data_IF_845663411155
#
_entry.id   IF_845663411155
#
_cell.length_a   1.000
_cell.length_b   1.000
_cell.length_c   1.000
_cell.angle_alpha   90.00
_cell.angle_beta   90.00
_cell.angle_gamma   90.00
#
_symmetry.space_group_name_H-M   'P 1'
#
loop_
_entity.id
_entity.type
_entity.pdbx_description
1 polymer ?
#
# COMPACT_ATOMS: atom_id res chain seq x y z
N UNK A 1 4.85 -30.35 17.65
CA UNK A 1 3.81 -30.52 18.63
C UNK A 1 2.42 -30.16 18.65
N UNK A 2 1.65 -30.33 17.17
CA UNK A 2 0.60 -30.44 16.85
C UNK A 2 -0.31 -29.16 17.09
N UNK A 3 0.04 -28.12 17.24
CA UNK A 3 -0.57 -26.75 17.44
C UNK A 3 -0.63 -25.95 15.95
N UNK A 4 -1.80 -26.08 15.84
CA UNK A 4 -2.11 -25.80 14.03
C UNK A 4 -1.60 -23.70 14.32
N UNK A 5 -1.59 -23.15 12.74
CA UNK A 5 -0.25 -22.09 12.69
C UNK A 5 -1.51 -21.40 11.47
N UNK A 6 -1.68 -20.51 11.95
CA UNK A 6 -2.32 -19.53 10.62
C UNK A 6 -1.26 -18.11 10.27
N UNK A 7 -1.00 -17.71 9.53
CA UNK A 7 0.18 -16.39 9.04
C UNK A 7 -0.84 -15.33 8.73
N UNK A 8 -1.16 -14.34 9.24
CA UNK A 8 -1.76 -12.82 9.11
C UNK A 8 -0.88 -11.63 8.59
N UNK A 9 -1.39 -11.38 6.97
CA UNK A 9 -0.74 -10.15 6.18
C UNK A 9 0.44 -10.54 5.69
N UNK A 10 1.14 -11.34 6.66
CA UNK A 10 2.49 -11.87 6.12
C UNK A 10 2.60 -13.41 5.98
N UNK A 11 3.26 -13.75 4.83
CA UNK A 11 2.69 -15.27 4.04
C UNK A 11 4.48 -15.78 4.77
N UNK A 12 4.29 -17.13 4.94
CA UNK A 12 5.35 -17.95 5.63
C UNK A 12 5.08 -19.55 4.51
N UNK A 13 5.41 -18.94 3.20
CA UNK A 13 4.81 -20.50 2.21
C UNK A 13 5.38 -21.25 2.36
N UNK A 14 6.96 -21.13 2.70
CA UNK A 14 7.19 -22.59 3.44
C UNK A 14 7.47 -23.60 4.46
N UNK A 15 6.55 -22.30 5.43
CA UNK A 15 6.04 -23.50 6.69
C UNK A 15 5.13 -24.17 6.50
N UNK A 16 5.16 -24.69 8.08
CA UNK A 16 3.66 -26.19 7.88
C UNK A 16 2.29 -25.34 8.83
N UNK A 17 2.11 -23.58 8.32
CA UNK A 17 0.63 -23.33 8.57
C UNK A 17 0.00 -23.95 8.03
N UNK A 18 -1.31 -23.78 8.33
CA UNK A 18 -2.47 -24.37 7.78
C UNK A 18 -3.03 -23.26 6.77
N UNK A 19 -3.38 -22.23 7.31
CA UNK A 19 -3.64 -21.26 6.27
C UNK A 19 -2.87 -20.07 6.42
N UNK A 20 -2.95 -19.13 5.26
CA UNK A 20 -2.66 -17.48 5.26
C UNK A 20 -4.00 -16.52 4.96
N UNK A 21 -4.22 -15.93 5.78
CA UNK A 21 -4.97 -14.48 6.18
C UNK A 21 -4.72 -13.32 5.63
N UNK A 22 -5.13 -12.27 4.41
CA UNK A 22 -4.65 -11.47 4.23
C UNK A 22 -4.59 -11.23 2.86
N UNK A 23 -3.79 -10.24 2.48
CA UNK A 23 -3.62 -9.70 0.50
C UNK A 23 -2.82 -10.41 -0.40
N UNK A 24 -2.62 -11.10 -1.53
CA UNK A 24 -2.17 -11.29 -2.31
C UNK A 24 -1.41 -10.32 -2.82
N UNK A 25 0.28 -10.01 -3.14
CA UNK A 25 0.87 -9.14 -4.03
C UNK A 25 0.27 -8.91 -5.13
N UNK A 26 -0.77 -10.04 -5.67
CA UNK A 26 -1.25 -9.94 -7.10
C UNK A 26 -2.35 -9.03 -6.83
N UNK A 27 -3.06 -9.41 -5.91
CA UNK A 27 -4.09 -8.40 -6.38
C UNK A 27 -4.17 -7.07 -4.97
N UNK A 28 -2.82 -6.94 -4.57
CA UNK A 28 -2.36 -5.39 -3.77
C UNK A 28 -1.95 -4.79 -5.02
N UNK A 29 -0.90 -5.29 -5.81
CA UNK A 29 -0.39 -4.92 -6.74
C UNK A 29 -1.43 -4.07 -8.10
N UNK A 30 -2.59 -4.52 -8.21
CA UNK A 30 -3.69 -5.08 -9.00
C UNK A 30 -4.13 -3.47 -8.63
N UNK A 31 -4.87 -3.74 -7.96
CA UNK A 31 -5.57 -2.41 -7.30
C UNK A 31 -4.97 -1.09 -6.91
N UNK A 32 -3.58 -1.23 -6.63
CA UNK A 32 -3.21 -0.45 -6.28
C UNK A 32 -2.76 0.54 -7.98
N UNK A 33 -2.37 -0.42 -9.11
CA UNK A 33 -2.14 -0.10 -10.32
C UNK A 33 -3.40 0.73 -10.84
N UNK A 34 -4.91 -0.17 -10.49
CA UNK A 34 -5.96 0.78 -10.87
C UNK A 34 -5.94 1.86 -10.41
N UNK A 35 -5.96 2.25 -8.73
CA UNK A 35 -5.40 3.24 -8.41
C UNK A 35 -4.24 4.18 -8.88
N UNK A 36 -3.49 3.81 -8.92
CA UNK A 36 -2.61 5.07 -9.70
C UNK A 36 -3.04 5.84 -11.21
N UNK A 37 -3.67 4.52 -11.93
CA UNK A 37 -4.32 4.81 -13.21
C UNK A 37 -5.16 5.78 -13.40
N UNK A 38 -6.21 6.00 -11.86
CA UNK A 38 -7.06 7.19 -11.83
C UNK A 38 -6.02 8.46 -11.79
N UNK A 39 -4.91 8.32 -11.24
CA UNK A 39 -4.35 9.82 -10.89
C UNK A 39 -3.18 9.66 -12.55
N UNK A 40 -3.00 9.37 -13.01
CA UNK A 40 -2.25 9.65 -14.58
C UNK A 40 -3.08 10.18 -15.21
N UNK A 41 -2.38 11.15 -15.38
CA UNK A 41 -2.52 12.70 -16.30
C UNK A 41 -1.57 12.32 -17.47
N UNK A 42 -2.20 13.71 -18.43
CA UNK A 42 -1.08 13.95 -19.66
C UNK A 42 0.31 14.11 -19.10
N UNK A 43 0.37 14.98 -17.76
CA UNK A 43 1.74 15.52 -17.01
C UNK A 43 2.53 14.82 -16.73
N UNK A 44 1.80 13.32 -16.62
CA UNK A 44 2.42 12.59 -15.35
C UNK A 44 3.68 12.01 -16.08
N UNK A 45 4.98 12.20 -15.79
CA UNK A 45 6.14 11.95 -16.43
C UNK A 45 7.11 10.75 -15.51
N UNK A 46 6.78 11.37 -13.93
CA UNK A 46 7.22 9.74 -13.30
C UNK A 46 6.35 9.15 -11.97
N UNK A 47 6.77 7.77 -11.91
CA UNK A 47 5.92 7.19 -10.73
C UNK A 47 6.97 6.44 -9.87
N UNK A 48 7.12 6.86 -8.70
CA UNK A 48 8.15 5.79 -7.44
C UNK A 48 7.16 5.29 -6.71
N UNK A 49 7.48 3.73 -6.59
CA UNK A 49 7.15 3.17 -5.59
C UNK A 49 7.84 2.80 -4.43
N UNK A 50 7.47 2.88 -3.36
CA UNK A 50 8.21 2.18 -2.15
C UNK A 50 7.83 1.28 -1.62
N UNK A 51 8.51 0.19 -1.56
CA UNK A 51 8.43 -1.27 -0.88
C UNK A 51 9.03 -1.47 -0.06
N UNK A 52 8.33 -2.20 1.21
CA UNK A 52 9.49 -3.26 1.91
C UNK A 52 9.24 -4.62 2.04
N UNK A 53 9.63 -5.22 1.03
CA UNK A 53 9.41 -5.99 1.08
C UNK A 53 10.89 -7.30 0.33
N UNK A 54 11.09 -8.75 0.88
CA UNK A 54 12.08 -9.25 0.75
C UNK A 54 12.10 -9.80 -0.72
N UNK A 55 12.35 -8.89 -1.43
CA UNK A 55 12.87 -9.35 -2.80
C UNK A 55 14.15 -8.42 -3.43
N UNK A 56 14.93 -9.12 -4.18
CA UNK A 56 16.20 -8.77 -5.09
C UNK A 56 16.24 -8.07 -5.87
N UNK A 57 15.27 -8.06 -6.63
CA UNK A 57 14.86 -7.17 -7.68
C UNK A 57 13.83 -6.71 -8.14
N UNK A 58 13.34 -5.36 -8.06
CA UNK A 58 11.68 -4.87 -8.54
C UNK A 58 11.05 -5.28 -9.12
N UNK A 59 11.83 -5.81 -10.32
CA UNK A 59 11.11 -6.49 -11.50
C UNK A 59 10.30 -8.02 -10.97
N UNK A 60 11.21 -8.25 -9.87
CA UNK A 60 10.55 -9.65 -9.64
C UNK A 60 9.23 -9.50 -8.62
N UNK A 61 9.25 -8.24 -8.68
CA UNK A 61 7.47 -8.09 -7.42
C UNK A 61 6.60 -7.70 -8.49
N UNK A 62 5.38 -8.88 -8.17
CA UNK A 62 4.48 -8.46 -8.57
C UNK A 62 3.56 -7.23 -8.62
N UNK A 63 3.58 -6.81 -7.39
CA UNK A 63 2.77 -5.15 -7.09
C UNK A 63 3.97 -4.00 -8.17
N UNK A 64 5.01 -4.31 -8.21
CA UNK A 64 5.51 -3.02 -9.20
C UNK A 64 5.03 -3.59 -10.36
N UNK A 65 4.93 -5.00 -11.09
CA UNK A 65 5.09 -5.11 -12.19
C UNK A 65 3.34 -4.86 -12.61
N UNK A 66 2.40 -5.15 -11.86
CA UNK A 66 0.99 -4.60 -11.54
C UNK A 66 0.29 -3.33 -12.16
N UNK A 67 1.34 -2.14 -11.44
CA UNK A 67 1.13 -0.61 -10.94
C UNK A 67 2.02 -0.17 -12.50
N UNK A 68 2.76 -0.58 -12.87
CA UNK A 68 3.68 -0.60 -13.80
C UNK A 68 2.91 -0.50 -15.22
N UNK A 69 2.28 -1.94 -15.37
CA UNK A 69 1.58 -2.33 -16.48
C UNK A 69 0.12 -1.32 -16.47
N UNK A 70 -0.49 -1.36 -15.47
CA UNK A 70 -1.72 0.02 -15.66
C UNK A 70 -1.23 1.27 -15.65
N UNK A 71 -0.09 1.84 -15.49
CA UNK A 71 0.55 2.98 -15.46
C UNK A 71 0.52 3.26 -17.01
N UNK A 72 1.28 2.29 -17.81
CA UNK A 72 1.51 2.43 -19.01
C UNK A 72 0.24 2.23 -19.76
N UNK A 73 -0.77 1.43 -19.54
CA UNK A 73 -1.84 0.86 -20.33
C UNK A 73 -2.68 2.65 -20.16
N UNK A 74 -2.95 3.10 -19.02
CA UNK A 74 -3.50 4.41 -19.22
C UNK A 74 -2.70 5.70 -19.67
N UNK A 75 -1.42 5.72 -19.58
CA UNK A 75 -0.85 6.46 -20.76
C UNK A 75 -0.90 6.56 -22.20
N UNK A 76 -1.01 4.75 -22.49
CA UNK A 76 -1.15 4.73 -24.27
C UNK A 76 -0.04 4.89 -25.02
N UNK A 77 0.36 5.09 -26.35
CA UNK A 77 1.28 5.29 -26.74
C UNK A 77 1.80 6.59 -27.30
N UNK A 78 1.11 7.29 -26.90
CA UNK A 78 1.95 8.77 -26.82
C UNK A 78 2.21 9.34 -25.81
N UNK A 79 2.65 8.70 -24.93
CA UNK A 79 3.24 9.06 -23.25
C UNK A 79 3.86 7.68 -22.79
N UNK A 80 5.44 8.01 -22.43
CA UNK A 80 6.32 7.40 -21.86
C UNK A 80 6.29 7.68 -20.44
N UNK A 81 5.99 7.35 -19.41
CA UNK A 81 5.89 7.66 -17.78
C UNK A 81 7.06 6.38 -17.49
N UNK A 82 7.81 7.15 -16.90
CA UNK A 82 9.08 6.24 -15.90
C UNK A 82 9.04 6.38 -14.80
N UNK A 83 8.12 4.80 -14.78
CA UNK A 83 8.18 4.18 -13.32
C UNK A 83 9.22 2.96 -12.46
N UNK A 84 9.34 3.76 -11.72
CA UNK A 84 10.74 3.05 -11.17
C UNK A 84 10.50 2.65 -9.16
N UNK A 85 10.94 1.67 -8.88
CA UNK A 85 11.16 1.28 -7.59
C UNK A 85 12.29 1.39 -6.49
N UNK A 86 11.88 1.68 -5.51
CA UNK A 86 12.97 1.80 -3.94
C UNK A 86 12.45 0.35 -2.98
N UNK A 87 13.26 -0.52 -2.72
CA UNK A 87 12.99 -1.80 -1.88
C UNK A 87 13.66 -0.83 -0.57
N UNK A 88 12.97 -0.44 0.74
CA UNK A 88 13.37 -0.04 2.05
C UNK A 88 13.17 -1.12 3.05
N UNK A 89 12.88 -2.61 2.79
CA UNK A 89 12.85 -3.70 3.84
C UNK A 89 14.09 -3.71 4.61
N UNK A 90 15.37 -3.50 4.51
CA UNK A 90 16.46 -3.12 5.41
C UNK A 90 16.58 -1.87 6.19
N UNK A 91 15.87 -1.11 5.98
CA UNK A 91 15.60 -0.12 6.68
C UNK A 91 14.89 0.08 8.16
N UNK A 92 15.33 1.08 9.43
CA UNK A 92 14.63 1.42 10.36
C UNK A 92 13.69 2.72 10.12
N UNK A 93 13.42 3.48 10.99
CA UNK A 93 12.53 4.32 10.64
C UNK A 93 13.06 5.52 10.31
N UNK A 94 14.33 5.55 11.04
CA UNK A 94 15.33 6.90 10.97
C UNK A 94 15.86 6.92 9.08
N UNK A 95 16.19 5.68 8.60
CA UNK A 95 16.80 5.60 7.31
C UNK A 95 15.55 5.80 6.57
N UNK A 96 14.56 4.85 7.03
CA UNK A 96 13.22 5.38 5.70
C UNK A 96 12.81 7.34 5.97
N UNK A 97 13.14 7.58 6.63
CA UNK A 97 12.93 8.71 6.89
C UNK A 97 14.02 9.44 5.77
N UNK A 98 15.15 9.29 6.46
CA UNK A 98 16.47 9.78 5.66
C UNK A 98 16.38 9.22 3.96
N UNK A 99 15.85 8.19 3.67
CA UNK A 99 15.71 7.63 1.98
C UNK A 99 14.40 8.86 1.24
N UNK A 100 13.70 8.75 2.45
CA UNK A 100 12.46 9.51 1.34
C UNK A 100 12.57 11.26 1.70
N UNK A 101 13.23 11.76 3.21
CA UNK A 101 13.52 12.85 2.75
C UNK A 101 14.88 13.43 1.32
N UNK A 102 15.52 12.31 1.47
CA UNK A 102 16.49 12.49 -0.03
C UNK A 102 15.68 12.59 -1.56
N UNK A 103 14.37 11.70 -1.57
CA UNK A 103 13.80 12.10 -2.94
C UNK A 103 13.09 13.31 -3.00
N UNK A 104 12.99 14.05 -1.92
CA UNK A 104 12.53 15.48 -1.83
C UNK A 104 13.59 16.91 -2.24
N UNK A 105 14.91 16.33 -1.90
CA UNK A 105 16.05 17.09 -1.81
C UNK A 105 16.41 16.93 -2.94
N UNK A 106 16.24 16.51 -3.98
CA UNK A 106 16.35 16.09 -5.63
C UNK A 106 15.55 16.86 -6.35
N UNK A 107 15.19 18.18 -6.77
CA UNK A 107 13.84 19.01 -6.95
C UNK A 107 13.80 18.55 -8.60
N UNK A 108 14.46 18.16 -9.30
CA UNK A 108 14.53 17.45 -10.88
C UNK A 108 13.96 16.05 -10.67
N UNK A 109 14.10 15.56 -9.65
CA UNK A 109 13.36 14.11 -9.24
C UNK A 109 12.60 13.84 -8.27
N UNK A 110 11.89 14.71 -7.82
CA UNK A 110 10.43 14.46 -7.24
C UNK A 110 9.70 14.00 -8.26
N UNK A 111 8.90 12.73 -7.86
CA UNK A 111 8.32 12.00 -8.19
C UNK A 111 6.42 12.78 -8.29
N UNK A 112 5.80 12.68 -9.38
CA UNK A 112 4.67 13.45 -10.26
C UNK A 112 3.65 12.37 -8.78
N UNK A 113 3.62 11.13 -9.01
CA UNK A 113 2.79 10.37 -8.13
C UNK A 113 4.21 9.31 -7.34
N UNK A 114 3.72 9.10 -5.84
CA UNK A 114 4.44 8.45 -5.24
C UNK A 114 3.63 7.69 -4.43
N UNK A 115 3.58 6.30 -4.65
CA UNK A 115 2.90 4.85 -3.87
C UNK A 115 4.07 4.45 -2.84
N UNK A 116 3.25 4.39 -1.47
CA UNK A 116 3.75 4.17 -0.46
C UNK A 116 3.36 3.04 -0.02
N UNK A 117 4.04 1.78 0.19
CA UNK A 117 3.05 0.45 0.02
C UNK A 117 2.95 -0.20 1.33
N UNK A 118 3.94 0.90 2.77
CA UNK A 118 3.32 0.33 4.10
C UNK A 118 3.58 1.82 4.85
N UNK A 119 3.29 1.95 6.50
CA UNK A 119 2.62 2.96 6.82
C UNK A 119 4.05 4.15 7.21
N UNK A 120 5.12 3.50 7.38
CA UNK A 120 5.93 4.12 7.57
C UNK A 120 6.49 4.78 6.67
N UNK A 121 6.45 4.28 5.47
CA UNK A 121 6.92 5.31 4.00
C UNK A 121 5.31 6.16 4.01
N UNK A 122 4.09 5.97 4.18
CA UNK A 122 3.38 6.99 3.84
C UNK A 122 3.56 8.22 5.06
N UNK A 123 3.58 8.01 5.94
CA UNK A 123 4.54 8.85 7.22
C UNK A 123 5.23 9.87 6.62
N UNK A 124 6.63 9.13 6.49
CA UNK A 124 7.61 9.81 5.95
C UNK A 124 7.33 10.81 4.67
N UNK A 125 6.16 10.00 3.76
CA UNK A 125 6.15 10.55 2.44
C UNK A 125 5.14 11.84 2.79
N UNK A 126 3.93 11.69 3.63
CA UNK A 126 3.52 12.90 4.35
C UNK A 126 3.85 14.07 4.81
N UNK A 127 4.74 13.93 5.60
CA UNK A 127 6.23 14.74 6.04
C UNK A 127 7.13 15.97 5.61
N UNK A 128 7.36 14.57 4.29
CA UNK A 128 8.52 15.20 3.52
C UNK A 128 7.72 16.50 2.81
N UNK A 129 6.75 16.45 1.73
CA UNK A 129 6.13 16.82 0.93
C UNK A 129 5.29 18.06 2.42
N UNK A 130 5.59 18.02 3.20
CA UNK A 130 5.12 19.59 3.99
C UNK A 130 6.32 20.21 4.12
N UNK A 131 7.08 19.59 4.21
CA UNK A 131 8.67 20.46 4.77
C UNK A 131 9.24 20.67 3.40
N UNK A 132 9.25 20.42 2.37
CA UNK A 132 9.80 20.57 1.06
C UNK A 132 8.33 21.23 0.53
N UNK A 133 7.33 21.52 0.58
CA UNK A 133 6.49 22.76 0.21
C UNK A 133 5.53 22.59 -0.72
N UNK A 134 5.58 20.85 -1.00
CA UNK A 134 5.07 20.17 -2.21
C UNK A 134 3.67 19.27 -1.97
N UNK A 135 3.35 19.82 -0.74
CA UNK A 135 1.63 19.39 -0.51
C UNK A 135 0.84 19.76 -1.94
N UNK A 136 0.23 18.91 -2.54
CA UNK A 136 -0.95 19.18 -3.69
C UNK A 136 -0.20 18.91 -5.05
N UNK A 137 1.35 18.95 -4.61
CA UNK A 137 2.21 19.55 -6.14
C UNK A 137 2.51 17.86 -6.40
N UNK A 138 2.40 16.51 -5.39
CA UNK A 138 3.05 15.50 -5.65
C UNK A 138 1.47 14.33 -5.59
N UNK A 139 1.16 13.70 -5.82
CA UNK A 139 0.34 12.32 -5.84
C UNK A 139 1.00 11.20 -4.80
N UNK A 140 0.42 11.47 -3.61
CA UNK A 140 0.90 10.47 -2.70
C UNK A 140 -0.48 9.70 -2.77
N UNK A 141 -0.46 7.97 -3.03
CA UNK A 141 -1.38 6.95 -2.96
C UNK A 141 -0.36 6.07 -1.43
N UNK A 142 -0.80 6.61 -0.26
CA UNK A 142 -0.79 5.64 0.56
C UNK A 142 -1.08 4.35 0.94
N UNK A 143 -0.61 3.96 2.13
CA UNK A 143 -1.17 2.69 2.71
C UNK A 143 -1.45 2.67 4.21
N UNK A 144 -2.48 2.22 5.38
CA UNK A 144 -2.90 2.53 6.07
C UNK A 144 -3.82 3.70 6.60
N UNK A 145 -4.91 3.50 7.60
CA UNK A 145 -5.94 4.56 8.05
C UNK A 145 -5.53 4.92 9.54
N UNK A 146 -4.24 5.58 9.73
CA UNK A 146 -4.06 5.95 11.64
C UNK A 146 -4.63 7.79 11.29
N UNK A 147 -4.94 7.98 12.70
CA UNK A 147 -5.86 9.12 12.22
C UNK A 147 -4.81 10.54 11.68
N UNK A 148 -3.34 10.33 11.79
CA UNK A 148 -2.70 11.09 11.17
C UNK A 148 -2.60 11.08 9.41
N UNK A 149 -2.60 9.43 8.87
CA UNK A 149 -2.84 9.46 7.72
C UNK A 149 -4.10 10.02 6.99
N UNK A 150 -5.26 9.88 7.94
CA UNK A 150 -6.32 10.10 7.72
C UNK A 150 -6.88 11.72 7.12
N UNK A 151 -5.95 12.21 8.36
CA UNK A 151 -6.05 13.73 8.64
C UNK A 151 -5.45 14.22 7.34
N UNK A 152 -4.33 13.74 7.00
CA UNK A 152 -3.86 14.24 5.88
C UNK A 152 -4.42 13.87 4.64
N UNK A 153 -5.17 13.09 4.54
CA UNK A 153 -5.98 12.55 3.09
C UNK A 153 -7.44 13.50 3.39
N UNK A 154 -7.77 13.78 4.59
CA UNK A 154 -8.54 15.13 4.59
C UNK A 154 -8.40 16.60 4.10
N UNK A 155 -7.02 16.89 4.68
CA UNK A 155 -6.19 17.85 4.14
C UNK A 155 -5.47 18.14 2.69
N UNK A 156 -5.34 16.56 2.06
CA UNK A 156 -5.61 16.89 0.74
C UNK A 156 -3.58 16.72 0.39
N UNK A 157 -3.07 16.62 1.69
CA UNK A 157 -1.45 16.21 1.52
C UNK A 157 -1.05 14.51 1.22
N UNK A 158 -1.91 14.02 1.27
CA UNK A 158 -1.81 12.42 0.30
C UNK A 158 -2.98 12.56 0.10
N UNK A 159 -3.11 11.96 -1.60
CA UNK A 159 -4.34 12.14 -2.11
C UNK A 159 -5.49 10.88 -2.08
N UNK A 160 -4.86 9.75 -1.44
CA UNK A 160 -5.36 8.00 -0.96
C UNK A 160 -4.80 7.83 0.02
N UNK A 161 -5.32 6.86 0.55
CA UNK A 161 -4.75 6.05 1.54
C UNK A 161 -5.40 4.54 1.46
N UNK A 162 -4.71 3.28 0.88
CA UNK A 162 -5.10 2.17 1.17
C UNK A 162 -5.37 1.28 2.31
N UNK A 163 -6.86 1.24 2.89
CA UNK A 163 -6.96 0.51 4.23
C UNK A 163 -7.26 -1.15 3.87
N UNK A 164 -7.09 -2.67 5.07
CA UNK A 164 -7.32 -3.06 5.42
C UNK A 164 -8.24 -3.34 5.95
N UNK A 165 -9.46 -4.86 5.38
CA UNK A 165 -10.67 -4.57 5.90
C UNK A 165 -10.00 -5.66 7.48
N UNK A 166 -9.52 -5.30 9.03
CA UNK A 166 -8.89 -5.57 9.86
C UNK A 166 -10.08 -6.39 10.51
N UNK A 167 -11.34 -6.21 10.21
CA UNK A 167 -12.86 -6.97 10.69
C UNK A 167 -12.47 -8.39 10.18
N UNK A 168 -12.53 -8.35 8.79
CA UNK A 168 -12.43 -9.46 8.30
C UNK A 168 -11.04 -10.43 8.37
N UNK A 169 -10.25 -9.48 8.61
CA UNK A 169 -8.38 -10.02 8.98
C UNK A 169 -8.66 -11.01 10.39
N UNK A 170 -9.46 -10.25 11.18
CA UNK A 170 -9.68 -11.07 12.43
C UNK A 170 -10.46 -11.94 12.42
N UNK A 171 -11.59 -11.99 11.82
CA UNK A 171 -12.61 -12.92 11.67
C UNK A 171 -12.23 -14.19 10.82
N UNK A 172 -11.47 -14.16 9.83
CA UNK A 172 -11.22 -15.19 9.01
C UNK A 172 -9.88 -16.02 9.56
N UNK A 173 -8.85 -15.38 10.52
CA UNK A 173 -7.99 -16.03 11.16
C UNK A 173 -8.76 -17.06 12.21
N UNK A 174 -9.52 -16.19 13.08
CA UNK A 174 -10.41 -17.24 13.73
C UNK A 174 -11.43 -18.51 13.35
N UNK A 175 -11.94 -18.10 12.05
CA UNK A 175 -12.40 -19.03 11.40
C UNK A 175 -11.91 -20.45 10.90
N UNK A 176 -10.39 -20.04 9.97
CA UNK A 176 -9.57 -21.20 9.47
C UNK A 176 -9.05 -21.68 10.83
N UNK A 177 -8.34 -21.21 11.74
CA UNK A 177 -8.40 -21.82 13.36
C UNK A 177 -9.16 -23.08 13.70
N UNK A 178 -10.60 -22.55 13.34
CA UNK A 178 -11.63 -23.19 13.98
C UNK A 178 -11.74 -24.71 13.52
N UNK A 179 -12.04 -24.07 11.92
CA UNK A 179 -12.71 -25.26 10.81
C UNK A 179 -11.08 -26.21 10.80
N UNK A 180 -10.21 -25.58 10.87
CA UNK A 180 -8.98 -26.90 11.25
C UNK A 180 -8.88 -27.68 12.52
N UNK A 181 -9.41 -27.18 13.66
CA UNK A 181 -9.71 -27.70 14.59
C UNK A 181 -10.78 -28.74 14.81
N UNK A 182 -12.08 -28.77 14.31
CA UNK A 182 -12.81 -29.12 13.83
C UNK A 182 -12.74 -30.47 12.74
N UNK A 183 -11.93 -30.09 11.63
CA UNK A 183 -12.91 -31.19 10.28
C UNK A 183 -11.20 -31.53 10.28
N UNK A 184 -10.00 -30.90 10.70
CA UNK A 184 -8.56 -31.43 10.68
C UNK A 184 -8.00 -30.76 9.16
N UNK A 185 -9.28 -29.87 8.57
CA UNK A 185 -8.59 -29.27 7.45
C UNK A 185 -9.10 -27.96 7.30
N UNK A 186 -8.39 -26.86 6.73
CA UNK A 186 -8.90 -25.50 6.45
C UNK A 186 -8.23 -24.98 5.13
N UNK A 187 -9.42 -23.74 4.52
CA UNK A 187 -8.49 -23.18 3.30
C UNK A 187 -7.35 -22.84 3.89
N UNK A 188 -6.12 -22.70 2.36
CA UNK A 188 -4.98 -23.09 2.45
C UNK A 188 -4.79 -20.98 2.33
N UNK A 189 -6.33 -20.55 1.67
CA UNK A 189 -5.60 -18.58 1.90
C UNK A 189 -7.49 -18.41 2.11
N UNK A 190 -7.34 -17.18 3.61
CA UNK A 190 -8.66 -16.46 3.05
C UNK A 190 -8.38 -14.92 2.18
N UNK A 191 -8.46 -14.57 1.61
CA UNK A 191 -8.55 -13.19 1.35
C UNK A 191 -9.37 -12.08 1.76
N UNK A 192 -8.65 -10.94 2.14
CA UNK A 192 -9.15 -9.95 3.21
C UNK A 192 -9.10 -8.74 1.52
N UNK A 193 -10.24 -8.08 1.67
CA UNK A 193 -10.39 -6.64 1.11
C UNK A 193 -10.30 -5.41 1.53
N UNK A 194 -9.55 -5.03 0.54
CA UNK A 194 -8.93 -3.57 0.85
C UNK A 194 -9.14 -2.17 0.28
N UNK A 195 -9.60 -1.29 0.96
CA UNK A 195 -10.55 -0.14 0.49
C UNK A 195 -9.70 1.34 0.18
N UNK A 196 -9.67 1.87 -0.70
CA UNK A 196 -8.96 3.41 -0.49
C UNK A 196 -9.99 4.28 -0.25
N UNK A 197 -9.28 4.54 0.68
CA UNK A 197 -10.06 5.93 1.10
C UNK A 197 -9.27 7.42 0.88
N UNK A 198 -10.49 7.94 0.06
CA UNK A 198 -10.23 9.21 -0.47
C UNK A 198 -10.73 10.72 0.47
N UNK A 199 -10.71 11.71 0.02
CA UNK A 199 -10.94 12.48 0.99
C UNK A 199 -12.29 12.61 1.21
N UNK A 200 -13.31 12.34 0.44
CA UNK A 200 -14.65 11.76 0.44
C UNK A 200 -14.98 10.87 1.40
N UNK A 201 -14.20 9.62 1.36
CA UNK A 201 -14.62 8.27 1.91
C UNK A 201 -14.32 8.87 3.46
N UNK A 202 -12.79 9.15 4.04
CA UNK A 202 -12.54 9.99 5.21
C UNK A 202 -13.66 10.73 6.00
N UNK A 203 -14.34 12.22 5.06
CA UNK A 203 -15.05 12.41 5.65
C UNK A 203 -16.62 11.89 5.84
N UNK A 204 -16.93 11.00 5.27
CA UNK A 204 -18.01 9.60 5.64
C UNK A 204 -17.93 9.36 7.02
N UNK A 205 -16.99 7.94 6.73
CA UNK A 205 -16.41 7.98 8.00
C UNK A 205 -16.51 8.41 9.03
N UNK A 206 -15.44 9.44 9.00
CA UNK A 206 -15.65 10.37 10.11
C UNK A 206 -16.99 10.42 10.80
N UNK A 207 -18.01 10.81 10.00
CA UNK A 207 -19.28 11.58 10.59
C UNK A 207 -20.41 10.29 11.00
N UNK A 208 -20.09 9.14 10.68
CA UNK A 208 -20.75 7.78 10.95
C UNK A 208 -20.34 7.61 12.99
N UNK A 209 -18.96 8.04 12.93
CA UNK A 209 -18.32 7.85 14.46
C UNK A 209 -18.31 8.90 15.27
N UNK A 210 -18.93 9.93 14.84
CA UNK A 210 -19.63 10.88 15.58
C UNK A 210 -21.26 11.18 15.67
N UNK A 211 -21.92 10.17 16.36
CA UNK A 211 -23.21 10.44 16.66
C UNK A 211 -23.73 11.61 17.34
N UNK A 212 -24.52 12.37 16.70
CA UNK A 212 -25.32 13.84 17.31
C UNK A 212 -25.55 13.98 17.99
#
# INVERSE_FOLDING_TARGET
KGIPVVTVMGDAVHSKRQSFVGVSDYQLGSAYGEKVAEYVTKDTESILILLKKNIDDMNQSQIYTQISNAAQAKAGDSQSIQVTGKNLLSTGIFETEEAVTDIFQQKDKVPDILVCMDEDTTECARQAVLDFNLAGKVTIIGYYSSDDILTAVEKGVISVTCDVDTEQLGRYSIEALTEYQKDGRTNSYYNVDINFLDREAVRAMRREVQPK
#
